data_IF_186245466756
#
_entry.id   IF_186245466756
#
_cell.length_a   1.000
_cell.length_b   1.000
_cell.length_c   1.000
_cell.angle_alpha   90.00
_cell.angle_beta   90.00
_cell.angle_gamma   90.00
#
_symmetry.space_group_name_H-M   'P 1'
#
loop_
_entity.id
_entity.type
_entity.pdbx_description
1 polymer ?
#
# COMPACT_ATOMS: atom_id res chain seq x y z
N UNK A 1 20.63 4.45 -67.98
CA UNK A 1 19.57 5.03 -66.63
C UNK A 1 20.56 6.26 -65.77
N UNK A 2 19.70 6.63 -65.22
CA UNK A 2 19.54 8.55 -64.99
C UNK A 2 19.85 8.02 -63.26
N UNK A 3 20.63 7.93 -62.02
CA UNK A 3 20.79 7.55 -60.78
C UNK A 3 20.00 8.78 -60.29
N UNK A 4 18.97 7.92 -59.58
CA UNK A 4 17.77 8.79 -58.63
C UNK A 4 18.61 9.01 -57.69
N UNK A 5 18.95 10.31 -57.34
CA UNK A 5 20.35 11.18 -55.80
C UNK A 5 18.88 10.92 -54.93
N UNK A 6 19.03 9.81 -54.24
CA UNK A 6 17.84 10.39 -53.27
C UNK A 6 18.50 11.65 -51.92
N UNK A 7 17.81 12.85 -51.60
CA UNK A 7 18.05 13.55 -51.03
C UNK A 7 18.24 13.53 -50.04
N UNK A 8 19.18 13.17 -49.33
CA UNK A 8 19.85 13.13 -47.72
C UNK A 8 19.29 14.33 -47.51
N UNK A 9 18.06 14.72 -46.84
CA UNK A 9 17.41 15.52 -46.17
C UNK A 9 17.34 15.31 -44.79
N UNK A 10 18.34 16.39 -44.11
CA UNK A 10 18.75 16.61 -42.48
C UNK A 10 17.84 16.91 -41.88
N UNK A 11 17.47 17.21 -40.57
CA UNK A 11 16.17 17.87 -40.32
C UNK A 11 16.96 19.03 -40.20
N UNK A 12 15.42 19.81 -40.57
CA UNK A 12 15.62 21.15 -40.11
C UNK A 12 15.58 21.72 -38.90
N UNK A 13 16.37 22.57 -38.00
CA UNK A 13 16.46 23.26 -37.24
C UNK A 13 14.99 23.29 -36.33
N UNK A 14 13.92 23.46 -37.41
CA UNK A 14 12.77 24.02 -36.47
C UNK A 14 11.99 22.85 -36.46
N UNK A 15 12.16 21.78 -37.15
CA UNK A 15 11.46 20.48 -36.53
C UNK A 15 12.35 19.64 -35.63
N UNK A 16 13.43 20.16 -35.34
CA UNK A 16 14.47 19.46 -34.11
C UNK A 16 14.03 20.19 -33.04
N UNK A 17 13.77 21.69 -32.89
CA UNK A 17 13.27 21.93 -31.75
C UNK A 17 11.99 21.93 -30.88
N UNK A 18 11.02 21.62 -32.45
CA UNK A 18 9.65 21.18 -31.93
C UNK A 18 9.22 19.67 -31.80
N UNK A 19 10.33 19.10 -32.09
CA UNK A 19 10.17 17.55 -31.37
C UNK A 19 10.99 17.60 -30.07
N UNK A 20 11.93 18.21 -29.92
CA UNK A 20 12.66 18.81 -28.73
C UNK A 20 11.92 18.91 -27.65
N UNK A 21 10.76 19.98 -28.21
CA UNK A 21 9.78 20.64 -27.27
C UNK A 21 8.50 19.71 -26.75
N UNK A 22 7.75 19.13 -27.84
CA UNK A 22 6.91 17.93 -27.26
C UNK A 22 7.46 16.61 -26.66
N UNK A 23 8.55 16.43 -26.88
CA UNK A 23 9.26 15.28 -25.81
C UNK A 23 9.74 15.46 -24.75
N UNK A 24 10.13 16.69 -24.55
CA UNK A 24 10.29 17.42 -22.99
C UNK A 24 9.20 18.13 -21.95
N UNK A 25 7.97 17.82 -23.06
CA UNK A 25 6.25 18.37 -22.42
C UNK A 25 6.12 16.51 -21.87
N UNK A 26 6.03 16.07 -22.52
CA UNK A 26 5.74 14.31 -22.35
C UNK A 26 6.36 13.54 -21.32
N UNK A 27 7.65 14.11 -21.16
CA UNK A 27 8.42 13.53 -20.24
C UNK A 27 8.03 14.51 -18.72
N UNK A 28 8.01 15.20 -18.67
CA UNK A 28 7.56 16.12 -17.61
C UNK A 28 5.87 15.62 -17.20
N UNK A 29 5.52 14.90 -17.70
CA UNK A 29 3.47 14.97 -17.72
C UNK A 29 4.08 13.10 -17.37
N UNK A 30 5.21 12.50 -17.98
CA UNK A 30 5.69 10.75 -17.25
C UNK A 30 5.91 11.25 -15.69
N UNK A 31 6.88 12.22 -15.65
CA UNK A 31 8.13 12.05 -14.22
C UNK A 31 6.24 12.84 -13.07
N UNK A 32 5.66 13.46 -13.35
CA UNK A 32 4.47 13.46 -12.64
C UNK A 32 3.69 12.45 -12.15
N UNK A 33 3.80 12.09 -13.43
CA UNK A 33 2.63 10.68 -13.15
C UNK A 33 3.11 9.44 -12.00
N UNK A 34 4.76 9.46 -12.61
CA UNK A 34 5.41 8.15 -11.44
C UNK A 34 5.56 9.30 -10.56
N UNK A 35 5.28 10.26 -9.53
CA UNK A 35 5.79 10.27 -8.59
C UNK A 35 4.26 10.54 -7.72
N UNK A 36 3.22 10.67 -8.53
CA UNK A 36 1.54 10.18 -7.93
C UNK A 36 1.72 8.90 -7.93
N UNK A 37 2.22 8.15 -8.42
CA UNK A 37 2.08 6.31 -7.92
C UNK A 37 2.96 5.75 -7.51
N UNK A 38 4.08 6.67 -7.13
CA UNK A 38 5.54 6.34 -6.13
C UNK A 38 4.85 6.15 -4.37
N UNK A 39 3.79 7.74 -4.90
CA UNK A 39 3.10 7.97 -2.92
C UNK A 39 1.64 7.43 -2.87
N UNK A 40 1.36 6.83 -3.94
CA UNK A 40 0.08 5.80 -3.96
C UNK A 40 0.52 4.61 -3.25
N UNK A 41 1.61 3.75 -3.72
CA UNK A 41 2.01 2.77 -3.30
C UNK A 41 2.79 2.56 -2.31
N UNK A 42 3.60 4.12 -1.68
CA UNK A 42 4.03 4.00 -0.32
C UNK A 42 2.69 4.03 0.35
N UNK A 43 2.00 4.82 0.32
CA UNK A 43 0.68 4.91 1.15
C UNK A 43 -0.37 3.18 1.41
N UNK A 44 -0.12 3.16 0.49
CA UNK A 44 -1.23 1.32 0.18
C UNK A 44 -0.33 0.75 1.37
N UNK A 45 1.38 0.75 0.91
CA UNK A 45 2.34 -0.60 2.29
C UNK A 45 2.48 -0.02 3.11
N UNK A 46 2.10 1.26 3.48
CA UNK A 46 1.66 1.23 5.38
C UNK A 46 0.13 1.00 5.89
N UNK A 47 -0.73 1.40 4.90
CA UNK A 47 -2.05 1.08 5.47
C UNK A 47 -1.88 -0.53 5.17
N UNK A 48 -1.00 -1.66 4.49
CA UNK A 48 -0.97 -3.27 4.40
C UNK A 48 -0.26 -2.92 6.10
N UNK A 49 0.67 -2.67 6.30
CA UNK A 49 1.56 -2.73 7.42
C UNK A 49 0.97 -3.08 8.54
N UNK A 50 -0.11 -1.93 8.52
CA UNK A 50 -0.53 -1.77 9.95
C UNK A 50 -1.88 -2.61 9.99
N UNK A 51 -2.83 -2.13 9.08
CA UNK A 51 -3.80 -3.65 8.63
C UNK A 51 -3.77 -4.71 8.73
N UNK A 52 -2.71 -5.45 8.83
CA UNK A 52 -2.15 -6.97 8.55
C UNK A 52 -2.19 -6.97 10.54
N UNK A 53 -1.24 -6.37 10.80
CA UNK A 53 -1.27 -5.99 12.58
C UNK A 53 -2.76 -6.03 13.30
N UNK A 54 -3.57 -5.30 12.49
CA UNK A 54 -4.97 -5.59 13.32
C UNK A 54 -5.82 -6.07 13.31
N UNK A 55 -5.94 -6.88 12.04
CA UNK A 55 -6.68 -8.40 11.80
C UNK A 55 -6.03 -9.45 12.47
N UNK A 56 -4.79 -9.76 12.89
CA UNK A 56 -4.54 -10.81 13.74
C UNK A 56 -4.93 -10.01 15.42
N UNK A 57 -4.59 -8.89 15.54
CA UNK A 57 -5.05 -8.38 17.04
C UNK A 57 -6.17 -8.84 17.00
N UNK A 58 -7.43 -8.65 16.39
CA UNK A 58 -8.73 -9.06 16.92
C UNK A 58 -9.26 -10.65 16.21
N UNK A 59 -8.46 -11.46 15.57
CA UNK A 59 -8.41 -12.47 15.79
C UNK A 59 -8.09 -13.47 17.33
N UNK A 60 -7.18 -12.51 17.94
CA UNK A 60 -6.52 -13.35 19.05
C UNK A 60 -7.88 -12.72 20.14
N UNK A 61 -8.20 -11.37 20.05
CA UNK A 61 -9.66 -10.56 20.47
C UNK A 61 -10.76 -11.75 20.64
N UNK A 62 -11.17 -12.05 19.44
CA UNK A 62 -12.53 -12.93 19.01
C UNK A 62 -11.83 -14.36 20.00
N UNK A 63 -10.71 -14.90 19.49
CA UNK A 63 -10.47 -16.24 20.14
C UNK A 63 -10.34 -16.25 21.45
N UNK A 64 -9.66 -15.09 22.28
CA UNK A 64 -10.21 -15.11 23.82
C UNK A 64 -11.56 -14.81 24.41
N UNK A 65 -12.52 -14.18 23.76
CA UNK A 65 -14.05 -13.88 24.16
C UNK A 65 -14.40 -15.10 24.12
N UNK A 66 -14.15 -15.65 22.57
CA UNK A 66 -15.25 -17.53 22.43
C UNK A 66 -14.56 -18.18 24.14
N UNK A 67 -13.77 -18.08 24.04
CA UNK A 67 -12.49 -18.84 25.51
C UNK A 67 -13.28 -18.44 26.79
N UNK A 68 -13.60 -17.62 26.60
CA UNK A 68 -13.97 -16.53 27.77
C UNK A 68 -15.30 -17.54 29.22
N UNK A 69 -14.98 -17.57 30.43
CA UNK A 69 -15.46 -18.16 31.07
C UNK A 69 -17.02 -17.63 31.59
N UNK A 70 -16.73 -16.73 31.78
CA UNK A 70 -17.94 -15.55 33.00
C UNK A 70 -17.77 -14.05 31.90
N UNK A 71 -18.46 -13.57 31.13
CA UNK A 71 -18.65 -12.22 30.81
C UNK A 71 -19.28 -11.64 31.84
N UNK A 72 -18.71 -10.69 32.40
CA UNK A 72 -19.35 -9.21 33.30
C UNK A 72 -19.68 -8.21 32.38
N UNK A 73 -20.72 -7.33 32.15
CA UNK A 73 -21.39 -6.58 31.40
C UNK A 73 -21.37 -5.33 32.31
N UNK A 74 -20.36 -4.55 32.41
CA UNK A 74 -20.90 -3.25 33.71
C UNK A 74 -21.88 -2.66 33.14
N UNK A 75 -22.54 -2.32 33.60
CA UNK A 75 -24.03 -1.48 34.57
C UNK A 75 -24.06 -0.52 33.17
N UNK A 76 -22.71 0.39 33.14
CA UNK A 76 -23.02 1.51 32.66
C UNK A 76 -22.82 1.18 30.80
N UNK A 77 -22.28 0.16 30.52
CA UNK A 77 -23.02 -0.23 28.99
C UNK A 77 -21.56 0.26 28.37
N UNK A 78 -19.92 0.59 28.75
CA UNK A 78 -18.87 0.85 28.43
C UNK A 78 -17.96 -0.02 28.32
N UNK A 79 -18.17 -0.98 29.02
CA UNK A 79 -17.29 -1.72 29.46
C UNK A 79 -17.58 -3.36 29.57
N UNK A 80 -17.20 -4.05 28.47
CA UNK A 80 -17.17 -5.52 28.88
C UNK A 80 -16.26 -6.40 29.29
N UNK A 81 -15.79 -7.18 30.47
CA UNK A 81 -15.03 -7.55 30.80
C UNK A 81 -15.11 -9.01 31.10
N UNK A 82 -14.23 -10.00 30.52
CA UNK A 82 -13.95 -11.21 30.13
C UNK A 82 -12.96 -11.57 30.69
N UNK A 83 -13.44 -13.09 31.32
CA UNK A 83 -12.60 -13.86 32.35
C UNK A 83 -12.24 -14.93 31.55
N UNK A 84 -10.88 -15.11 30.94
CA UNK A 84 -10.08 -16.10 30.41
C UNK A 84 -9.70 -17.00 31.79
N UNK A 85 -10.33 -18.13 30.99
CA UNK A 85 -9.92 -19.40 32.09
C UNK A 85 -8.07 -19.71 31.88
N UNK A 86 -7.53 -19.80 33.14
CA UNK A 86 -5.92 -20.14 32.81
C UNK A 86 -5.65 -21.78 32.44
N UNK A 87 -5.10 -22.16 30.90
CA UNK A 87 -4.80 -23.14 30.55
C UNK A 87 -3.53 -23.38 30.32
N UNK A 88 -2.76 -22.86 30.89
CA UNK A 88 -1.30 -22.90 31.53
C UNK A 88 -1.46 -24.00 33.01
N UNK A 89 -1.96 -25.02 32.66
CA UNK A 89 -1.60 -26.46 33.81
C UNK A 89 -0.37 -26.04 34.30
N UNK A 90 -0.28 -25.33 35.90
CA UNK A 90 1.17 -25.16 36.18
C UNK A 90 1.55 -26.16 36.82
N UNK A 91 2.06 -27.30 35.64
CA UNK A 91 2.94 -28.58 35.66
C UNK A 91 3.87 -28.62 36.66
N UNK A 92 3.93 -27.75 37.44
CA UNK A 92 5.74 -27.82 38.36
C UNK A 92 5.45 -26.81 40.05
N UNK A 93 3.92 -25.85 40.42
CA UNK A 93 4.21 -25.50 41.52
C UNK A 93 3.63 -27.08 42.54
N UNK A 94 5.18 -27.75 43.23
CA UNK A 94 5.09 -28.52 44.44
C UNK A 94 4.38 -27.42 45.51
#
# INVERSE_FOLDING_TARGET
>A
MKPARLHDQGFTLIELMFAVAVGALMMAALVAAAVCLHRSFTAVDNYFASHVQQVRIMDYLSRDVKRSYIVTTSTDLQNVTCIIPNYLVDNGSN
#
